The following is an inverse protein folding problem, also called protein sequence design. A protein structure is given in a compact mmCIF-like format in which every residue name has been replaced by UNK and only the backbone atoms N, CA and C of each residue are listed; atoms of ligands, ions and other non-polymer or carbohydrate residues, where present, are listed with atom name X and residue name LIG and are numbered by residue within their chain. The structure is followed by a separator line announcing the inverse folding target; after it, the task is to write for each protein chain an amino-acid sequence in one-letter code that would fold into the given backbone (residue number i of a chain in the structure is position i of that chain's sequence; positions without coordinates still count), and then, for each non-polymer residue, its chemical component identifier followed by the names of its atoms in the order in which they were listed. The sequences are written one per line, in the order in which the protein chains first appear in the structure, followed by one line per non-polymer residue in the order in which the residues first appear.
data_IF_286037848258
#
_entry.id   IF_286037848258
#
_cell.length_a   1.000
_cell.length_b   1.000
_cell.length_c   1.000
_cell.angle_alpha   90.00
_cell.angle_beta   90.00
_cell.angle_gamma   90.00
#
_symmetry.space_group_name_H-M   'P 1'
#
loop_
_entity.id
_entity.type
_entity.pdbx_description
1 polymer ?
#
# COMPACT_ATOMS: atom_id res chain seq x y z
N UNK A 1 -11.93 7.74 5.49
CA UNK A 1 -12.55 7.34 4.80
C UNK A 1 -11.41 7.34 3.02
N UNK A 2 -11.47 5.82 2.88
CA UNK A 2 -10.93 6.25 1.41
C UNK A 2 -11.43 6.34 0.47
N UNK A 3 -11.01 7.79 -0.25
CA UNK A 3 -11.48 8.30 -1.63
C UNK A 3 -11.08 7.53 -2.88
N UNK A 4 -11.87 6.59 -3.70
CA UNK A 4 -11.41 6.16 -4.99
C UNK A 4 -11.04 6.96 -6.10
N UNK A 5 -10.33 7.28 -6.64
CA UNK A 5 -10.66 7.98 -8.19
C UNK A 5 -10.46 7.17 -9.34
N UNK A 6 -11.23 6.89 -9.55
CA UNK A 6 -10.65 5.36 -10.99
C UNK A 6 -10.61 6.58 -11.79
N UNK A 7 -8.94 6.65 -12.45
CA UNK A 7 -9.22 7.88 -13.89
C UNK A 7 -8.15 6.63 -14.61
N UNK A 8 -8.96 6.16 -15.61
CA UNK A 8 -7.91 5.39 -17.14
C UNK A 8 -7.34 6.49 -17.55
N UNK A 9 -6.67 6.55 -17.90
CA UNK A 9 -5.36 6.87 -18.87
C UNK A 9 -5.37 6.01 -19.48
N UNK A 10 -5.95 5.69 -21.27
CA UNK A 10 -5.47 4.88 -21.99
C UNK A 10 -4.05 4.87 -22.90
N UNK A 11 -3.52 3.94 -21.60
CA UNK A 11 -2.33 3.30 -22.11
C UNK A 11 -2.16 2.08 -22.56
N UNK A 12 -2.55 1.65 -23.74
CA UNK A 12 -2.58 0.33 -24.25
C UNK A 12 -2.71 -0.90 -23.77
N UNK A 13 -2.69 -0.89 -22.40
CA UNK A 13 -1.97 -2.57 -21.98
C UNK A 13 -1.91 -2.40 -20.54
N UNK A 14 -2.61 -0.74 -19.71
CA UNK A 14 -2.35 -1.19 -18.11
C UNK A 14 -3.73 -0.09 -17.75
N UNK A 15 -4.00 -0.46 -16.58
CA UNK A 15 -5.34 0.18 -16.11
C UNK A 15 -4.74 0.91 -14.19
N UNK A 16 -4.58 1.62 -14.33
CA UNK A 16 -3.98 2.43 -13.23
C UNK A 16 -5.01 2.66 -12.42
N UNK A 17 -4.96 2.38 -10.65
CA UNK A 17 -5.95 2.83 -9.69
C UNK A 17 -4.90 3.76 -8.94
N UNK A 18 -5.33 4.33 -8.57
CA UNK A 18 -4.78 4.97 -7.63
C UNK A 18 -5.70 5.56 -6.28
N UNK A 19 -4.89 5.21 -5.07
CA UNK A 19 -5.79 4.72 -3.70
C UNK A 19 -4.96 6.21 -3.25
N UNK A 20 -5.92 6.28 -2.15
CA UNK A 20 -5.78 7.81 -1.25
C UNK A 20 -6.14 7.43 0.26
N UNK A 21 -5.83 8.07 1.24
CA UNK A 21 -6.24 8.14 2.58
C UNK A 21 -6.22 9.27 2.99
N UNK A 22 -6.51 9.77 4.14
CA UNK A 22 -6.23 11.05 5.00
C UNK A 22 -5.64 10.81 6.10
N UNK A 23 -4.84 9.83 6.42
CA UNK A 23 -4.55 9.43 7.62
C UNK A 23 -2.78 10.20 8.13
N UNK A 24 -2.47 9.74 8.76
CA UNK A 24 -1.22 10.96 8.90
C UNK A 24 0.23 10.55 8.14
N UNK A 25 -0.13 9.53 7.57
CA UNK A 25 0.62 8.79 6.85
C UNK A 25 1.74 8.25 7.34
N UNK A 26 3.09 7.72 6.94
CA UNK A 26 4.32 7.00 7.25
C UNK A 26 5.49 8.19 7.17
N UNK A 27 6.00 7.62 8.22
CA UNK A 27 7.57 8.33 8.27
C UNK A 27 8.72 7.76 7.50
N UNK A 28 9.96 8.56 7.24
CA UNK A 28 10.81 7.75 5.79
C UNK A 28 11.15 5.84 6.28
N UNK A 29 11.12 5.74 7.31
CA UNK A 29 12.20 4.78 7.68
C UNK A 29 10.63 3.59 7.95
N UNK A 30 9.49 3.93 7.74
CA UNK A 30 8.46 2.85 7.66
C UNK A 30 8.68 2.76 5.96
N UNK A 31 8.33 3.97 5.56
CA UNK A 31 8.37 3.74 3.86
C UNK A 31 9.24 2.94 3.44
N UNK A 32 10.59 3.10 3.83
CA UNK A 32 11.97 2.45 3.60
C UNK A 32 11.52 0.46 3.33
N UNK A 33 10.85 0.08 4.90
CA UNK A 33 10.22 -1.20 5.13
C UNK A 33 9.13 -2.07 4.49
N UNK A 34 8.13 -0.92 4.30
CA UNK A 34 6.48 -1.17 4.50
C UNK A 34 6.48 -2.09 3.70
N UNK A 35 7.33 -2.71 2.51
CA UNK A 35 7.28 -4.08 1.82
C UNK A 35 7.57 -4.83 2.04
N UNK A 36 8.67 -5.06 3.42
CA UNK A 36 9.66 -6.62 3.94
C UNK A 36 8.40 -7.21 4.15
N UNK A 37 8.85 -8.49 3.84
CA UNK A 37 7.88 -9.47 4.39
C UNK A 37 7.70 -8.95 6.06
N UNK A 38 6.56 -9.93 6.53
CA UNK A 38 6.18 -9.98 7.96
C UNK A 38 6.43 -8.25 8.71
N UNK A 39 7.04 -7.01 7.78
CA UNK A 39 6.63 -5.90 8.30
C UNK A 39 5.52 -5.14 8.70
N UNK A 40 5.32 -5.03 10.09
CA UNK A 40 4.03 -4.27 10.63
C UNK A 40 4.11 -3.41 11.61
N UNK A 41 3.75 -1.87 11.73
CA UNK A 41 3.40 -1.12 12.98
C UNK A 41 2.34 -1.55 13.65
N UNK A 42 1.42 -2.67 13.61
CA UNK A 42 0.64 -3.46 14.75
C UNK A 42 1.33 -4.06 15.96
N UNK A 43 0.24 -4.03 16.63
CA UNK A 43 0.67 -4.69 18.11
C UNK A 43 0.95 -6.44 17.34
N UNK A 44 1.39 -6.43 18.56
CA UNK A 44 1.47 -8.52 18.62
C UNK A 44 0.01 -9.20 18.30
N UNK A 45 0.35 -10.26 17.27
CA UNK A 45 -1.09 -10.81 17.03
C UNK A 45 -2.61 -9.75 15.97
N UNK A 46 -1.79 -8.30 15.49
CA UNK A 46 -3.05 -7.93 15.27
C UNK A 46 -2.72 -7.76 13.42
N UNK A 47 -1.74 -8.12 13.14
CA UNK A 47 -1.52 -8.46 11.54
C UNK A 47 -0.34 -9.14 11.31
N UNK A 48 -0.58 -9.79 9.78
CA UNK A 48 0.85 -10.92 9.37
C UNK A 48 1.59 -10.27 8.79
N UNK A 49 1.74 -8.84 8.34
CA UNK A 49 2.35 -8.30 8.16
C UNK A 49 2.78 -8.33 6.67
N UNK A 50 1.76 -9.35 5.88
CA UNK A 50 1.89 -9.71 4.48
C UNK A 50 1.42 -9.22 3.19
N UNK A 51 0.59 -8.14 3.58
CA UNK A 51 -0.49 -7.65 2.61
C UNK A 51 0.40 -6.72 1.34
N UNK A 52 1.53 -6.06 2.12
CA UNK A 52 2.28 -4.79 0.71
C UNK A 52 3.33 -5.87 0.29
N UNK A 53 4.10 -7.00 1.43
CA UNK A 53 4.64 -7.70 0.50
C UNK A 53 4.56 -8.35 -0.40
N UNK A 54 3.36 -8.68 -1.00
CA UNK A 54 2.25 -10.01 -1.76
C UNK A 54 2.33 -9.27 -2.96
N UNK A 55 1.74 -7.31 -2.62
CA UNK A 55 2.02 -6.44 -3.80
C UNK A 55 3.10 -6.23 -4.87
N UNK A 56 3.81 -6.39 -3.98
CA UNK A 56 5.04 -6.30 -5.04
C UNK A 56 5.50 -7.11 -5.44
N UNK A 57 5.14 -7.94 -6.13
CA UNK A 57 5.25 -9.51 -6.70
C UNK A 57 4.42 -9.46 -7.72
N UNK A 58 3.38 -8.65 -8.21
CA UNK A 58 2.67 -8.70 -9.18
C UNK A 58 2.38 -7.30 -9.95
#
# INVERSE_FOLDING_TARGET
MITSNISGMEDADHIRVKISDTGCGLNEEVVSRVFEPFFTTRDVGEGTGLGMSVLRRY
#
